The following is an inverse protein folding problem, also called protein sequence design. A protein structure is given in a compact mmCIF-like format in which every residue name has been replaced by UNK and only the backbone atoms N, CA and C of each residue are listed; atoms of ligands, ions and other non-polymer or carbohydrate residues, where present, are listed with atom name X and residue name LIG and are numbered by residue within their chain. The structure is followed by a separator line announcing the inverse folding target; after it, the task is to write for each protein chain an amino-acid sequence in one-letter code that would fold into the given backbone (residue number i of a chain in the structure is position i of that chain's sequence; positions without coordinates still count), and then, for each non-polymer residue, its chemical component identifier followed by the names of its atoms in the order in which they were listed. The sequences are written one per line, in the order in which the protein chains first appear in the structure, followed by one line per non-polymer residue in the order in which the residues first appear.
data_IF_368058290632
#
_entry.id   IF_368058290632
#
_cell.length_a   1.000
_cell.length_b   1.000
_cell.length_c   1.000
_cell.angle_alpha   90.00
_cell.angle_beta   90.00
_cell.angle_gamma   90.00
#
_symmetry.space_group_name_H-M   'P 1'
#
loop_
_entity.id
_entity.type
_entity.pdbx_description
1 polymer ?
#
# COMPACT_ATOMS: atom_id res chain seq x y z
N UNK A 1 -16.12 -7.54 -31.81
CA UNK A 1 -15.84 -7.42 -30.05
C UNK A 1 -14.80 -8.32 -29.97
N UNK A 2 -15.60 -9.70 -29.96
CA UNK A 2 -14.76 -10.84 -29.74
C UNK A 2 -13.63 -10.97 -30.81
N UNK A 3 -13.44 -10.58 -32.01
CA UNK A 3 -11.88 -10.61 -33.03
C UNK A 3 -11.05 -9.52 -32.45
N UNK A 4 -11.53 -8.87 -31.63
CA UNK A 4 -10.62 -7.38 -30.87
C UNK A 4 -10.04 -7.69 -30.14
N UNK A 5 -10.49 -9.08 -29.09
CA UNK A 5 -10.01 -9.87 -27.79
C UNK A 5 -9.31 -10.72 -28.30
N UNK A 6 -9.66 -11.89 -29.33
CA UNK A 6 -8.59 -12.89 -29.94
C UNK A 6 -7.73 -12.33 -30.57
N UNK A 7 -7.81 -11.01 -30.94
CA UNK A 7 -6.42 -10.50 -31.37
C UNK A 7 -5.20 -10.05 -30.74
N UNK A 8 -6.31 -9.46 -29.64
CA UNK A 8 -5.66 -8.61 -28.48
C UNK A 8 -4.65 -10.21 -27.63
N UNK A 9 -5.30 -11.22 -27.54
CA UNK A 9 -4.60 -12.30 -26.24
C UNK A 9 -3.34 -12.76 -27.50
N UNK A 10 -3.59 -13.18 -28.78
CA UNK A 10 -2.78 -13.33 -29.46
C UNK A 10 -1.28 -12.85 -29.87
N UNK A 11 -1.63 -11.07 -29.63
CA UNK A 11 0.07 -10.46 -29.74
C UNK A 11 0.72 -10.52 -28.42
N UNK A 12 -0.08 -10.72 -27.55
CA UNK A 12 0.69 -10.32 -26.14
C UNK A 12 1.98 -11.85 -25.53
N UNK A 13 2.22 -12.93 -26.72
CA UNK A 13 3.71 -13.58 -26.52
C UNK A 13 3.41 -14.90 -25.99
N UNK A 14 3.83 -15.99 -26.57
CA UNK A 14 4.39 -16.86 -26.19
C UNK A 14 4.37 -17.44 -24.57
N UNK A 15 4.06 -16.64 -23.37
CA UNK A 15 4.06 -16.75 -22.27
C UNK A 15 3.35 -16.93 -21.63
N UNK A 16 2.23 -17.23 -21.84
CA UNK A 16 1.37 -17.80 -21.14
C UNK A 16 0.62 -19.10 -20.82
N UNK A 17 0.88 -19.51 -19.75
CA UNK A 17 0.56 -20.92 -19.10
C UNK A 17 -0.47 -20.77 -18.90
N UNK A 18 -1.69 -22.26 -19.20
CA UNK A 18 -2.74 -22.08 -19.02
C UNK A 18 -3.09 -23.28 -17.61
N UNK A 19 -3.34 -22.90 -16.24
CA UNK A 19 -3.41 -23.92 -15.26
C UNK A 19 -4.53 -24.11 -15.18
N UNK A 20 -5.16 -25.38 -15.09
CA UNK A 20 -6.73 -25.56 -14.49
C UNK A 20 -7.17 -25.25 -13.19
N UNK A 21 -6.01 -25.25 -12.10
CA UNK A 21 -6.58 -25.08 -10.76
C UNK A 21 -6.28 -23.99 -10.71
N UNK A 22 -7.40 -23.04 -10.11
CA UNK A 22 -7.35 -21.82 -9.44
C UNK A 22 -6.25 -21.53 -8.09
N UNK A 23 -6.19 -22.62 -7.22
CA UNK A 23 -5.29 -22.56 -6.00
C UNK A 23 -3.82 -22.78 -6.76
N UNK A 24 -3.70 -23.77 -7.65
CA UNK A 24 -2.20 -23.94 -8.10
C UNK A 24 -1.68 -22.53 -9.01
N UNK A 25 -2.28 -21.57 -9.48
CA UNK A 25 -1.99 -20.50 -9.88
C UNK A 25 -1.78 -19.79 -9.14
N UNK A 26 -2.30 -19.48 -8.27
CA UNK A 26 -2.29 -18.47 -6.75
C UNK A 26 -1.00 -19.00 -6.16
N UNK A 27 -0.52 -19.77 -5.89
CA UNK A 27 0.34 -20.61 -5.46
C UNK A 27 2.03 -20.03 -6.46
N UNK A 28 1.50 -20.04 -7.41
CA UNK A 28 2.66 -19.92 -8.35
C UNK A 28 3.39 -18.36 -8.95
N UNK A 29 2.15 -17.56 -8.37
CA UNK A 29 1.84 -16.38 -8.27
C UNK A 29 2.59 -15.76 -7.07
N UNK A 30 2.48 -16.64 -5.72
CA UNK A 30 3.45 -16.53 -4.61
C UNK A 30 4.93 -16.84 -4.90
N UNK A 31 5.10 -17.48 -5.97
CA UNK A 31 6.69 -17.83 -6.04
C UNK A 31 7.21 -16.45 -7.09
N UNK A 32 6.50 -15.19 -7.23
CA UNK A 32 6.69 -14.12 -7.79
C UNK A 32 7.39 -13.91 -8.83
N UNK A 33 7.27 -15.68 -10.00
CA UNK A 33 7.59 -15.84 -11.28
C UNK A 33 6.20 -15.67 -12.20
N UNK A 34 5.25 -15.55 -11.54
CA UNK A 34 3.75 -15.46 -12.48
C UNK A 34 2.82 -14.45 -12.06
N UNK A 35 2.41 -13.72 -12.65
CA UNK A 35 1.18 -13.20 -12.45
C UNK A 35 -0.22 -13.68 -12.81
N UNK A 36 -1.15 -13.47 -11.93
CA UNK A 36 -2.40 -14.62 -12.03
C UNK A 36 -3.18 -13.33 -12.82
N UNK A 37 -4.02 -13.33 -13.75
CA UNK A 37 -5.01 -12.29 -14.68
C UNK A 37 -6.52 -13.41 -14.64
N UNK A 38 -7.74 -12.32 -14.00
CA UNK A 38 -8.66 -12.52 -13.72
C UNK A 38 -9.50 -11.60 -13.30
N UNK A 39 -10.91 -11.66 -13.49
CA UNK A 39 -11.77 -10.82 -12.60
C UNK A 39 -11.80 -10.15 -11.04
N UNK A 40 -11.45 -8.91 -10.86
CA UNK A 40 -11.38 -8.57 -9.41
C UNK A 40 -11.73 -9.36 -8.37
N UNK A 41 -12.84 -9.69 -8.75
CA UNK A 41 -14.00 -9.98 -7.40
C UNK A 41 -13.71 -11.42 -7.16
N UNK A 42 -12.78 -12.67 -8.69
CA UNK A 42 -12.37 -13.69 -8.37
C UNK A 42 -11.22 -13.51 -7.68
N UNK A 43 -10.24 -12.87 -8.25
CA UNK A 43 -8.86 -12.48 -6.86
C UNK A 43 -9.08 -12.26 -5.86
N UNK A 44 -9.94 -11.01 -5.29
CA UNK A 44 -10.57 -11.12 -3.99
C UNK A 44 -11.09 -12.50 -3.02
N UNK A 45 -12.00 -13.26 -3.82
CA UNK A 45 -12.37 -14.79 -3.39
C UNK A 45 -11.17 -15.89 -3.16
N UNK A 46 -9.87 -15.29 -4.39
CA UNK A 46 -9.17 -16.34 -3.99
C UNK A 46 -7.98 -15.93 -3.16
N UNK A 47 -7.87 -14.73 -2.65
CA UNK A 47 -6.85 -14.47 -1.76
C UNK A 47 -7.66 -15.02 -0.44
N UNK A 48 -8.44 -14.60 -0.08
CA UNK A 48 -9.39 -14.80 1.34
C UNK A 48 -9.13 -16.89 1.29
N UNK A 49 -9.61 -17.45 0.37
CA UNK A 49 -9.28 -18.51 0.45
C UNK A 49 -8.17 -19.31 0.73
N UNK A 50 -6.84 -18.65 0.09
CA UNK A 50 -5.54 -18.81 0.48
C UNK A 50 -5.26 -17.90 1.92
N UNK A 51 -5.55 -17.18 2.39
CA UNK A 51 -5.36 -16.68 3.19
C UNK A 51 -6.15 -17.67 4.76
N UNK A 52 -7.25 -18.24 4.60
CA UNK A 52 -7.86 -18.83 5.03
C UNK A 52 -7.20 -20.57 5.25
N UNK A 53 -7.04 -21.12 4.40
CA UNK A 53 -6.44 -22.27 4.01
C UNK A 53 -4.64 -22.02 4.96
N UNK A 54 -4.07 -21.42 5.08
CA UNK A 54 -2.92 -20.49 5.64
C UNK A 54 -2.94 -20.69 7.03
N UNK A 55 -4.38 -19.75 7.45
CA UNK A 55 -4.35 -20.05 9.25
C UNK A 55 -5.10 -20.99 9.66
N UNK A 56 -5.77 -21.92 8.77
CA UNK A 56 -5.98 -23.39 9.15
C UNK A 56 -4.43 -24.32 9.41
N UNK A 57 -3.83 -24.46 8.49
CA UNK A 57 -2.24 -24.89 8.58
C UNK A 57 -1.44 -24.68 9.39
N UNK A 58 -1.50 -23.35 10.10
CA UNK A 58 -0.29 -22.61 10.89
C UNK A 58 -1.35 -23.12 12.57
N UNK A 59 -2.60 -23.18 12.03
CA UNK A 59 -3.11 -23.97 13.68
C UNK A 59 -2.82 -25.39 14.07
N UNK A 60 -2.64 -25.67 12.77
CA UNK A 60 -2.79 -27.65 12.81
C UNK A 60 -0.86 -27.87 12.82
N UNK A 61 -0.16 -26.83 12.66
CA UNK A 61 1.43 -27.24 12.22
C UNK A 61 1.56 -26.62 14.10
N UNK A 62 1.03 -25.84 14.82
CA UNK A 62 0.96 -25.40 15.84
C UNK A 62 0.96 -26.66 17.05
N UNK A 63 0.36 -27.81 16.57
CA UNK A 63 0.05 -29.02 17.60
C UNK A 63 0.79 -30.24 17.21
N UNK A 64 1.67 -29.97 16.03
CA UNK A 64 3.03 -30.61 15.61
C UNK A 64 4.16 -30.22 15.28
N UNK A 65 5.05 -30.10 16.44
CA UNK A 65 6.04 -29.42 16.79
C UNK A 65 7.38 -29.55 15.83
N UNK A 66 7.13 -29.52 14.47
CA UNK A 66 8.20 -29.61 13.41
C UNK A 66 8.74 -28.55 12.82
N UNK A 67 9.73 -27.65 13.12
CA UNK A 67 10.55 -26.74 12.13
C UNK A 67 10.64 -26.41 11.03
N UNK A 68 10.50 -27.37 10.10
CA UNK A 68 10.28 -26.92 8.72
C UNK A 68 9.01 -26.21 7.97
N UNK A 69 7.66 -26.96 9.16
CA UNK A 69 6.42 -26.15 9.14
C UNK A 69 6.47 -24.96 9.00
N UNK A 70 7.05 -24.36 10.14
CA UNK A 70 7.28 -23.12 10.38
C UNK A 70 7.72 -22.15 9.61
N UNK A 71 8.58 -22.35 8.55
CA UNK A 71 9.81 -21.75 7.90
C UNK A 71 8.83 -21.56 6.19
N UNK A 72 8.46 -22.52 5.87
CA UNK A 72 7.06 -22.92 5.04
C UNK A 72 5.88 -21.43 4.70
N UNK A 73 5.86 -21.66 6.24
CA UNK A 73 4.67 -20.44 6.87
C UNK A 73 5.29 -19.53 7.02
N UNK A 74 6.53 -19.03 7.39
CA UNK A 74 7.34 -17.64 7.56
C UNK A 74 7.63 -16.57 6.25
N UNK A 75 7.46 -17.93 4.65
CA UNK A 75 7.83 -17.61 3.59
C UNK A 75 6.57 -16.84 2.61
N UNK A 76 5.72 -16.63 3.16
CA UNK A 76 4.20 -16.39 3.17
C UNK A 76 4.32 -14.69 2.17
N UNK A 77 4.74 -14.59 0.96
CA UNK A 77 4.61 -13.71 0.16
C UNK A 77 3.45 -12.59 0.13
N UNK A 78 3.09 -11.95 0.71
CA UNK A 78 1.41 -10.96 0.97
C UNK A 78 1.19 -10.49 -0.77
N UNK A 79 0.40 -11.44 -1.36
CA UNK A 79 -0.12 -11.44 -2.52
C UNK A 79 -1.01 -9.70 -2.51
N UNK A 80 -0.56 -9.40 -3.54
CA UNK A 80 -1.04 -8.03 -3.89
C UNK A 80 -1.70 -7.65 -4.87
N UNK A 81 -3.30 -7.43 -4.74
CA UNK A 81 -3.90 -7.35 -6.03
C UNK A 81 -3.87 -6.01 -7.29
N UNK A 82 -3.37 -5.73 -7.88
CA UNK A 82 -2.65 -4.92 -9.07
C UNK A 82 -4.83 -3.47 -8.74
N UNK A 83 -4.49 -2.28 -8.65
CA UNK A 83 -5.37 -1.46 -8.32
C UNK A 83 -6.44 -0.97 -9.75
N UNK A 84 -4.75 -1.33 -10.52
CA UNK A 84 -5.75 -1.11 -12.16
C UNK A 84 -5.94 -2.49 -13.11
N UNK A 85 -6.71 -2.38 -13.83
CA UNK A 85 -7.36 -3.30 -14.71
C UNK A 85 -7.15 -2.74 -16.32
N UNK A 86 -6.03 -3.38 -16.76
CA UNK A 86 -5.39 -3.49 -18.01
C UNK A 86 -6.62 -3.51 -19.06
N UNK A 87 -7.63 -4.57 -18.73
CA UNK A 87 -8.61 -5.19 -20.06
C UNK A 87 -9.83 -5.16 -19.27
N UNK A 88 -11.05 -4.40 -20.21
CA UNK A 88 -12.42 -4.03 -19.94
C UNK A 88 -13.06 -5.15 -20.31
N UNK A 89 -13.18 -6.51 -19.22
CA UNK A 89 -14.36 -7.43 -20.09
C UNK A 89 -15.65 -7.39 -19.68
N UNK A 90 -16.45 -6.87 -20.22
CA UNK A 90 -17.65 -6.83 -20.19
C UNK A 90 -18.56 -8.42 -20.37
N UNK A 91 -19.12 -8.67 -19.28
CA UNK A 91 -19.75 -9.50 -19.16
C UNK A 91 -21.48 -9.59 -19.60
N UNK A 92 -21.73 -10.68 -20.79
CA UNK A 92 -22.65 -10.38 -22.02
C UNK A 92 -23.42 -11.55 -21.53
N UNK A 93 -24.78 -11.57 -21.94
CA UNK A 93 -25.87 -12.67 -21.80
C UNK A 93 -26.14 -13.50 -22.90
N UNK A 94 -25.71 -14.76 -23.80
CA UNK A 94 -25.92 -15.27 -24.69
C UNK A 94 -27.27 -15.41 -24.92
N UNK A 95 -28.35 -15.20 -25.97
CA UNK A 95 -29.36 -15.73 -26.35
C UNK A 95 -29.43 -15.55 -27.91
N UNK A 96 -30.54 -17.20 -27.99
CA UNK A 96 -30.49 -17.75 -29.48
C UNK A 96 -30.94 -16.36 -30.25
N UNK A 97 -30.30 -16.48 -32.03
CA UNK A 97 -30.10 -16.02 -32.86
C UNK A 97 -31.70 -15.80 -33.53
N UNK A 98 -31.71 -14.51 -33.69
CA UNK A 98 -33.64 -13.72 -33.75
C UNK A 98 -34.62 -14.10 -32.59
N UNK A 99 -34.49 -14.29 -31.38
CA UNK A 99 -35.00 -13.98 -30.49
C UNK A 99 -35.57 -13.05 -30.19
N UNK A 100 -37.30 -13.30 -30.04
CA UNK A 100 -38.25 -12.28 -29.92
C UNK A 100 -38.16 -11.72 -28.43
N UNK A 101 -37.40 -12.59 -27.73
CA UNK A 101 -37.59 -11.77 -26.45
C UNK A 101 -36.25 -10.76 -26.01
N UNK A 102 -35.37 -11.02 -26.74
CA UNK A 102 -33.85 -10.06 -26.84
C UNK A 102 -34.13 -8.38 -26.66
N UNK A 103 -34.94 -7.91 -27.40
CA UNK A 103 -35.15 -6.25 -27.09
C UNK A 103 -35.94 -6.43 -25.61
N UNK A 104 -36.45 -6.91 -25.02
CA UNK A 104 -37.63 -6.83 -23.86
C UNK A 104 -36.16 -7.25 -22.61
N UNK A 105 -35.17 -7.87 -22.80
CA UNK A 105 -34.52 -8.49 -21.68
C UNK A 105 -33.54 -7.62 -22.19
N UNK A 106 -33.19 -6.91 -23.42
CA UNK A 106 -31.73 -5.93 -22.99
C UNK A 106 -32.31 -4.67 -22.31
N UNK A 107 -34.10 -3.88 -22.36
CA UNK A 107 -34.30 -3.06 -21.45
C UNK A 107 -34.66 -3.19 -19.84
N UNK A 108 -34.86 -4.57 -19.78
CA UNK A 108 -35.19 -5.04 -18.56
C UNK A 108 -33.53 -4.75 -17.84
N UNK A 109 -32.66 -5.30 -18.43
CA UNK A 109 -30.72 -5.23 -18.10
C UNK A 109 -30.93 -3.97 -17.62
N UNK A 110 -30.87 -3.05 -18.95
CA UNK A 110 -30.93 -1.24 -18.69
C UNK A 110 -31.49 -1.02 -17.45
N UNK A 111 -32.40 -1.44 -17.72
CA UNK A 111 -33.21 -0.84 -16.08
C UNK A 111 -32.14 -0.81 -14.42
N UNK A 112 -32.15 -2.29 -14.56
CA UNK A 112 -31.37 -2.86 -13.46
C UNK A 112 -30.47 -2.53 -13.45
N UNK A 113 -29.39 -1.72 -14.37
CA UNK A 113 -28.04 -1.20 -14.57
C UNK A 113 -28.51 0.22 -13.74
N UNK A 114 -29.12 1.25 -14.36
CA UNK A 114 -29.75 2.36 -14.30
C UNK A 114 -30.02 2.88 -12.64
N UNK A 115 -31.12 1.07 -11.96
CA UNK A 115 -31.06 1.29 -10.67
C UNK A 115 -30.11 0.60 -10.03
N UNK A 116 -28.94 0.51 -10.26
CA UNK A 116 -27.63 0.04 -9.87
C UNK A 116 -28.48 -1.24 -8.41
N UNK A 117 -29.01 -2.06 -9.16
CA UNK A 117 -29.36 -3.03 -8.61
C UNK A 117 -28.18 -4.45 -8.33
N UNK A 118 -27.36 -4.24 -9.92
CA UNK A 118 -26.64 -5.20 -9.54
C UNK A 118 -25.35 -4.83 -9.16
N UNK A 119 -24.88 -3.55 -9.23
CA UNK A 119 -23.95 -2.96 -8.38
C UNK A 119 -24.06 -3.86 -6.57
N UNK A 120 -25.43 -3.33 -6.36
CA UNK A 120 -25.91 -3.30 -5.01
C UNK A 120 -25.69 -5.10 -4.62
N UNK A 121 -26.07 -5.94 -5.95
CA UNK A 121 -26.13 -7.04 -5.16
C UNK A 121 -24.90 -7.85 -5.49
N UNK A 122 -24.34 -7.63 -6.07
CA UNK A 122 -22.80 -7.66 -6.91
C UNK A 122 -21.83 -7.50 -5.02
N UNK A 123 -22.31 -6.55 -4.38
CA UNK A 123 -21.43 -5.97 -3.41
C UNK A 123 -22.46 -6.97 -1.97
N UNK A 124 -23.50 -7.48 -2.22
CA UNK A 124 -23.71 -8.14 -0.86
C UNK A 124 -22.93 -9.57 -0.98
N UNK A 125 -23.35 -10.44 -2.35
CA UNK A 125 -22.63 -11.50 -2.02
C UNK A 125 -21.21 -10.95 -2.10
N UNK A 126 -20.75 -10.16 -2.72
CA UNK A 126 -19.03 -10.80 -2.18
C UNK A 126 -18.68 -9.81 -0.42
N UNK A 127 -19.73 -9.09 -0.18
CA UNK A 127 -19.55 -8.66 1.73
C UNK A 127 -19.26 -9.99 2.65
N UNK A 128 -19.98 -11.34 1.84
CA UNK A 128 -18.97 -12.39 2.78
C UNK A 128 -17.73 -12.25 3.02
N UNK A 129 -17.02 -12.21 1.62
CA UNK A 129 -15.57 -12.54 1.41
C UNK A 129 -14.97 -11.03 1.53
N UNK A 130 -15.18 -9.85 1.72
CA UNK A 130 -15.28 -8.77 2.27
C UNK A 130 -14.49 -8.37 3.45
N UNK A 131 -15.58 -8.79 4.43
CA UNK A 131 -15.56 -9.09 5.78
C UNK A 131 -14.42 -10.48 6.37
N UNK A 132 -14.17 -11.39 5.34
CA UNK A 132 -13.64 -12.39 5.89
C UNK A 132 -12.07 -11.58 5.72
N UNK A 133 -11.82 -10.63 4.69
CA UNK A 133 -10.75 -9.90 4.03
C UNK A 133 -10.51 -9.06 5.13
N UNK A 134 -11.36 -8.19 5.40
CA UNK A 134 -11.40 -7.23 6.61
C UNK A 134 -10.55 -7.38 8.10
N UNK A 135 -11.95 -8.74 8.88
CA UNK A 135 -11.11 -9.14 9.67
C UNK A 135 -9.55 -9.48 10.13
N UNK A 136 -8.89 -9.37 9.00
CA UNK A 136 -7.72 -9.84 8.67
C UNK A 136 -6.79 -8.85 8.15
N UNK A 137 -7.38 -7.92 7.64
CA UNK A 137 -6.71 -6.66 7.61
C UNK A 137 -6.48 -5.42 8.48
N UNK A 138 -7.42 -6.01 9.27
CA UNK A 138 -7.64 -5.45 10.86
C UNK A 138 -6.66 -5.85 12.29
N UNK A 139 -5.38 -6.85 11.25
CA UNK A 139 -3.99 -6.05 12.06
C UNK A 139 -3.06 -5.32 11.83
N UNK A 140 -3.04 -4.55 13.27
CA UNK A 140 -2.99 -3.00 13.15
C UNK A 140 -1.86 -2.93 12.60
N UNK A 141 -1.84 -1.91 11.22
CA UNK A 141 -0.79 -1.12 10.90
C UNK A 141 -1.52 0.07 9.96
N UNK A 142 -3.01 0.42 10.82
CA UNK A 142 -3.15 2.08 10.66
C UNK A 142 -2.96 3.01 11.72
N UNK A 143 -1.82 2.75 12.70
CA UNK A 143 -1.74 3.19 14.03
C UNK A 143 -0.26 2.71 14.34
N UNK A 144 0.29 2.47 13.59
CA UNK A 144 2.33 2.61 13.90
C UNK A 144 2.47 3.63 13.18
N UNK A 145 2.78 5.01 13.82
CA UNK A 145 3.27 6.22 13.58
C UNK A 145 4.72 5.15 12.93
N UNK A 146 4.77 5.56 11.49
CA UNK A 146 5.90 5.16 10.58
C UNK A 146 7.10 5.90 11.01
N UNK A 147 8.17 5.31 11.08
CA UNK A 147 9.76 5.40 11.64
C UNK A 147 10.08 6.41 10.91
N UNK A 148 9.44 6.47 9.52
CA UNK A 148 9.90 7.73 8.59
C UNK A 148 9.31 9.31 8.80
N UNK A 149 8.26 9.22 9.11
CA UNK A 149 7.92 10.68 9.37
C UNK A 149 8.11 11.08 10.71
N UNK A 150 8.79 10.48 11.55
CA UNK A 150 9.37 10.70 12.81
C UNK A 150 11.04 11.23 12.09
N UNK A 151 11.75 10.53 11.19
CA UNK A 151 13.22 10.77 10.80
C UNK A 151 12.65 12.36 10.63
N UNK A 152 11.47 12.67 10.08
CA UNK A 152 11.66 13.96 9.31
C UNK A 152 11.70 15.01 10.60
N UNK A 153 10.77 14.95 11.22
CA UNK A 153 10.92 15.45 12.46
C UNK A 153 12.11 15.81 13.39
N UNK A 154 13.00 14.55 13.61
CA UNK A 154 13.93 14.40 14.35
C UNK A 154 15.41 15.30 13.39
N UNK A 155 15.52 14.95 12.17
CA UNK A 155 16.07 15.93 10.93
C UNK A 155 15.82 17.43 11.38
N UNK A 156 14.65 17.92 11.28
CA UNK A 156 14.48 19.32 11.67
C UNK A 156 14.71 19.86 13.05
N UNK A 157 14.98 19.29 13.98
CA UNK A 157 15.29 19.07 15.07
C UNK A 157 16.30 19.52 15.57
N UNK A 158 17.45 18.54 14.23
CA UNK A 158 18.84 18.49 14.04
C UNK A 158 19.39 19.82 13.75
N UNK A 159 18.46 20.40 12.67
CA UNK A 159 18.96 21.42 11.81
C UNK A 159 18.83 22.91 13.31
N UNK A 160 17.52 23.30 13.75
CA UNK A 160 17.69 24.14 14.70
C UNK A 160 18.25 24.29 15.54
N UNK A 161 18.84 22.91 15.84
CA UNK A 161 20.06 22.97 16.92
C UNK A 161 21.22 23.34 16.72
N UNK A 162 21.55 23.23 15.39
CA UNK A 162 22.80 23.06 14.93
C UNK A 162 23.10 24.88 14.65
N UNK A 163 22.02 25.29 14.28
CA UNK A 163 21.72 26.64 13.97
C UNK A 163 22.29 27.35 15.16
N UNK A 164 21.39 26.91 16.02
CA UNK A 164 21.46 27.89 17.47
C UNK A 164 23.28 27.90 18.23
N UNK A 165 23.36 26.12 17.97
CA UNK A 165 25.19 26.21 18.69
C UNK A 165 26.37 27.08 17.49
N UNK A 166 25.80 26.82 16.66
CA UNK A 166 26.92 28.12 15.93
C UNK A 166 26.75 29.48 16.29
N UNK A 167 25.20 30.20 16.34
CA UNK A 167 25.49 31.52 16.97
C UNK A 167 25.94 31.59 18.25
N UNK A 168 25.46 30.34 19.20
CA UNK A 168 26.41 30.32 20.51
C UNK A 168 28.03 30.74 20.51
N UNK A 169 28.54 30.15 19.43
CA UNK A 169 30.44 29.88 19.46
C UNK A 169 30.63 30.90 18.66
N UNK A 170 29.77 31.64 17.79
CA UNK A 170 30.16 33.24 16.90
C UNK A 170 30.53 34.24 17.99
N UNK A 171 28.85 34.43 18.79
CA UNK A 171 29.05 35.12 20.25
C UNK A 171 29.86 35.05 21.29
N UNK A 172 30.33 33.86 21.78
CA UNK A 172 31.66 34.11 22.50
C UNK A 172 32.92 34.31 21.49
N UNK A 173 33.17 33.67 20.29
CA UNK A 173 34.33 34.03 20.05
C UNK A 173 34.41 35.52 19.73
N UNK A 174 33.02 36.12 19.35
CA UNK A 174 33.23 37.90 18.99
C UNK A 174 33.61 38.74 20.43
N UNK A 175 33.00 37.65 21.76
CA UNK A 175 33.72 38.41 22.92
C UNK A 175 34.14 38.09 23.51
N UNK A 176 35.04 36.76 23.11
CA UNK A 176 36.55 36.84 23.55
C UNK A 176 37.44 37.41 23.00
N UNK A 177 37.47 37.51 21.47
CA UNK A 177 38.17 37.93 20.27
C UNK A 177 38.76 39.78 20.32
N UNK A 178 36.87 40.52 20.39
CA UNK A 178 36.68 41.81 20.30
C UNK A 178 36.74 42.86 21.42
N UNK A 179 35.28 41.80 22.25
CA UNK A 179 35.18 42.37 24.16
C UNK A 179 36.47 42.57 24.75
N UNK A 180 36.89 41.82 24.83
CA UNK A 180 38.26 40.96 25.82
C UNK A 180 39.60 41.90 25.38
N UNK A 181 39.69 42.17 24.13
CA UNK A 181 40.90 42.60 23.47
C UNK A 181 40.46 44.39 23.29
N UNK A 182 39.52 44.88 23.65
CA UNK A 182 39.60 46.10 23.78
C UNK A 182 40.10 47.23 24.85
N UNK A 183 40.71 48.04 24.98
CA UNK A 183 41.75 48.44 25.82
C UNK A 183 40.54 49.22 27.07
N UNK A 184 39.50 49.26 27.06
CA UNK A 184 38.27 49.73 27.83
C UNK A 184 37.46 49.11 28.63
N UNK A 185 37.77 47.62 28.29
CA UNK A 185 37.42 46.47 28.84
C UNK A 185 37.48 46.29 30.70
N UNK A 186 36.39 46.39 31.50
CA UNK A 186 36.26 46.21 33.11
C UNK A 186 36.09 44.49 33.14
N UNK A 187 37.39 44.03 33.57
CA UNK A 187 37.18 42.43 33.83
C UNK A 187 35.65 42.28 34.97
N UNK A 188 34.79 43.50 35.99
CA UNK A 188 34.22 42.94 36.92
C UNK A 188 33.27 43.27 36.56
N UNK A 189 32.77 44.56 35.66
CA UNK A 189 31.56 44.78 35.09
C UNK A 189 30.94 44.48 34.07
N UNK A 190 32.04 43.34 33.27
CA UNK A 190 31.88 43.32 31.78
C UNK A 190 30.83 43.85 30.43
N UNK A 191 31.31 45.28 30.84
CA UNK A 191 30.70 46.22 29.70
C UNK A 191 31.93 46.86 29.19
N UNK A 192 31.78 47.57 28.57
CA UNK A 192 32.74 48.51 27.49
C UNK A 192 32.53 49.96 28.10
N UNK A 193 33.09 50.74 28.90
CA UNK A 193 32.85 51.73 29.49
C UNK A 193 33.14 52.48 28.17
N UNK A 194 31.89 53.46 27.45
CA UNK A 194 32.66 54.54 27.13
C UNK A 194 32.93 56.10 27.92
N UNK A 195 34.45 56.29 27.41
CA UNK A 195 34.48 57.49 28.44
C UNK A 195 34.47 58.83 26.90
N UNK A 196 33.04 59.22 27.85
CA UNK A 196 33.11 61.22 27.34
C UNK A 196 34.12 61.89 27.76
N UNK A 197 34.75 62.53 26.67
CA UNK A 197 35.60 63.50 27.01
C UNK A 197 34.66 64.05 27.20
N UNK A 198 34.96 64.87 28.63
CA UNK A 198 34.77 66.26 28.91
C UNK A 198 35.35 67.10 28.44
N UNK A 199 34.58 68.67 27.72
CA UNK A 199 34.98 69.71 27.46
C UNK A 199 35.43 70.67 28.70
#
# INVERSE_FOLDING_TARGET
MLDKVQFFFHNLGDNFETVASSSDAVDRVAGASFAFYENTYFLKEAVVKRQLRFQINKKNATSNNTQEARDIASKDRSLHIMNYCIINMPVSIGLQKNSPIKPRVDKLIRRVLEAGLIKKWLDDVMQRVLNANLDLDNTPSKAIMSMKKLYEALVALFIGYFIGLVGFIVEILYFKYKVKRHPSYNKYSRSVKEVKKAD
#
